data_IF_993355871880
#
_entry.id   IF_993355871880
#
_cell.length_a   1.000
_cell.length_b   1.000
_cell.length_c   1.000
_cell.angle_alpha   90.00
_cell.angle_beta   90.00
_cell.angle_gamma   90.00
#
_symmetry.space_group_name_H-M   'P 1'
#
loop_
_entity.id
_entity.type
_entity.pdbx_description
1 polymer ?
#
# COMPACT_ATOMS: atom_id res chain seq x y z
N UNK A 1 7.10 -3.41 14.81
CA UNK A 1 5.93 -4.65 14.35
C UNK A 1 6.48 -5.61 14.45
N UNK A 2 5.58 -6.82 15.01
CA UNK A 2 6.21 -8.53 15.29
C UNK A 2 5.51 -8.86 14.22
N UNK A 3 5.94 -10.31 14.18
CA UNK A 3 5.63 -10.86 13.13
C UNK A 3 3.98 -11.24 12.39
N UNK A 4 3.23 -11.35 13.79
CA UNK A 4 1.93 -11.36 13.72
C UNK A 4 1.01 -10.22 12.62
N UNK A 5 1.52 -8.59 13.36
CA UNK A 5 1.05 -7.83 12.93
C UNK A 5 1.90 -7.35 11.39
N UNK A 6 3.02 -7.87 10.82
CA UNK A 6 3.30 -7.86 9.49
C UNK A 6 2.39 -8.85 8.54
N UNK A 7 2.25 -10.00 9.08
CA UNK A 7 0.86 -10.46 8.51
C UNK A 7 -0.19 -10.23 7.95
N UNK A 8 -0.53 -9.53 9.03
CA UNK A 8 -1.96 -8.99 9.26
C UNK A 8 -1.59 -7.84 8.09
N UNK A 9 -0.82 -7.46 8.07
CA UNK A 9 -0.67 -6.13 7.46
C UNK A 9 -0.79 -6.54 5.93
N UNK A 10 0.33 -7.23 5.73
CA UNK A 10 -0.26 -8.21 4.36
C UNK A 10 -1.15 -8.59 3.66
N UNK A 11 -1.77 -9.38 4.33
CA UNK A 11 -3.12 -9.91 4.14
C UNK A 11 -3.96 -8.61 3.84
N UNK A 12 -3.59 -7.28 4.38
CA UNK A 12 -4.39 -6.62 4.26
C UNK A 12 -4.25 -5.90 2.55
N UNK A 13 -3.02 -5.61 2.41
CA UNK A 13 -2.49 -5.29 1.44
C UNK A 13 -2.67 -6.18 -0.11
N UNK A 14 -2.91 -7.59 0.02
CA UNK A 14 -3.29 -8.42 -0.99
C UNK A 14 -5.05 -8.15 -1.22
N UNK A 15 -5.48 -8.21 -0.29
CA UNK A 15 -6.77 -8.13 0.10
C UNK A 15 -7.85 -7.00 0.07
N UNK A 16 -7.00 -5.97 -0.08
CA UNK A 16 -7.63 -4.42 0.29
C UNK A 16 -8.33 -3.85 -0.78
N UNK A 17 -9.46 -3.28 -1.18
CA UNK A 17 -9.23 -1.95 -2.27
C UNK A 17 -8.59 -1.13 -2.17
N UNK A 18 -8.43 -0.48 -3.46
CA UNK A 18 -7.70 0.56 -3.74
C UNK A 18 -8.45 2.03 -2.77
N UNK A 19 -9.67 2.17 -2.32
CA UNK A 19 -9.69 2.58 -1.28
C UNK A 19 -9.36 2.55 -0.15
N UNK A 20 -9.67 1.40 0.52
CA UNK A 20 -8.88 0.97 2.18
C UNK A 20 -7.65 1.34 2.32
N UNK A 21 -6.65 0.72 1.02
CA UNK A 21 -5.36 1.16 1.00
C UNK A 21 -4.98 2.32 1.30
N UNK A 22 -6.04 3.60 0.30
CA UNK A 22 -5.56 4.66 0.00
C UNK A 22 -5.72 5.68 1.46
N UNK A 23 -7.18 4.70 1.98
CA UNK A 23 -7.55 5.23 3.39
C UNK A 23 -6.47 4.78 4.66
N UNK A 24 -6.11 4.07 4.63
CA UNK A 24 -4.62 3.35 5.56
C UNK A 24 -3.71 3.85 5.18
N UNK A 25 -2.99 4.66 4.20
CA UNK A 25 -1.86 5.25 3.60
C UNK A 25 -1.92 7.14 4.37
N UNK A 26 -3.35 7.15 4.25
CA UNK A 26 -3.83 8.40 4.95
C UNK A 26 -3.01 8.80 6.75
N UNK A 27 -3.72 7.53 7.12
CA UNK A 27 -4.04 7.15 8.56
C UNK A 27 -2.54 7.33 8.70
N UNK A 28 -1.97 6.20 8.38
CA UNK A 28 -0.39 6.00 8.86
C UNK A 28 0.63 7.23 8.65
N UNK A 29 0.58 7.93 7.65
CA UNK A 29 0.73 9.24 7.47
C UNK A 29 0.83 10.21 8.52
N UNK A 30 -0.50 10.59 8.98
CA UNK A 30 -1.29 11.04 10.06
C UNK A 30 -0.34 10.67 11.26
N UNK A 31 -0.38 9.62 11.54
CA UNK A 31 0.72 8.82 12.73
C UNK A 31 2.12 9.38 12.73
N UNK A 32 2.68 8.99 11.68
CA UNK A 32 4.30 9.17 11.14
C UNK A 32 4.50 10.96 11.80
N UNK A 33 3.69 12.28 11.40
CA UNK A 33 4.21 13.12 12.25
C UNK A 33 3.75 12.96 13.34
N UNK A 34 3.45 12.36 14.26
CA UNK A 34 3.26 12.33 15.79
C UNK A 34 4.18 11.70 16.59
N UNK A 35 4.84 10.69 16.06
CA UNK A 35 5.47 9.45 16.45
C UNK A 35 6.94 9.65 16.02
N UNK A 36 7.59 9.70 17.81
CA UNK A 36 9.38 10.23 17.77
C UNK A 36 9.93 8.90 17.67
N UNK A 37 9.76 7.91 18.11
CA UNK A 37 10.11 6.11 17.87
C UNK A 37 10.92 5.71 16.94
N UNK A 38 12.50 6.21 16.75
CA UNK A 38 12.53 5.84 14.96
C UNK A 38 12.29 4.65 15.08
N UNK A 39 12.48 3.32 15.53
CA UNK A 39 11.80 2.29 15.32
C UNK A 39 10.27 2.10 15.08
N UNK A 40 9.40 2.69 15.28
CA UNK A 40 7.86 2.62 14.80
C UNK A 40 8.04 3.78 13.72
N UNK A 41 8.83 4.47 13.27
CA UNK A 41 8.54 5.49 12.28
C UNK A 41 9.37 5.01 11.18
N UNK A 42 10.35 3.78 10.93
CA UNK A 42 10.92 2.94 10.28
C UNK A 42 9.90 1.90 9.65
N UNK A 43 9.00 1.21 10.45
CA UNK A 43 7.92 0.35 10.51
C UNK A 43 6.95 0.93 9.87
N UNK A 44 6.60 2.40 10.08
CA UNK A 44 5.18 3.36 9.35
C UNK A 44 6.20 3.87 7.77
N UNK A 45 7.06 3.84 7.88
CA UNK A 45 7.48 3.99 6.38
C UNK A 45 7.59 2.95 5.20
N UNK A 46 8.22 2.17 5.79
CA UNK A 46 7.94 0.52 5.31
C UNK A 46 6.72 0.25 4.55
N UNK A 47 5.48 0.33 5.92
CA UNK A 47 4.66 0.17 5.53
C UNK A 47 3.85 1.51 4.43
N UNK A 48 4.17 2.00 4.02
CA UNK A 48 3.60 3.51 3.07
C UNK A 48 4.26 3.14 1.75
N UNK A 49 5.30 2.40 1.63
CA UNK A 49 6.07 2.23 0.52
C UNK A 49 5.49 1.41 0.05
N UNK A 50 4.74 0.33 1.11
CA UNK A 50 4.51 -1.08 0.12
C UNK A 50 3.13 -1.02 0.02
N UNK A 51 2.09 -0.17 0.74
CA UNK A 51 1.04 0.54 -0.02
C UNK A 51 0.70 0.88 -1.16
N UNK A 52 2.02 1.82 -1.17
CA UNK A 52 2.24 2.24 -2.75
C UNK A 52 2.68 2.14 -3.83
N UNK A 53 3.54 0.93 -3.46
CA UNK A 53 4.05 -0.64 -4.91
C UNK A 53 2.56 -1.20 -5.30
N UNK A 54 2.26 -1.43 -4.43
CA UNK A 54 0.53 -2.04 -4.60
C UNK A 54 -0.11 -1.77 -4.89
N UNK A 55 -0.27 -0.02 -4.87
CA UNK A 55 -1.02 0.78 -5.99
C UNK A 55 -0.67 0.64 -7.02
N UNK A 56 0.52 1.24 -6.91
CA UNK A 56 1.54 0.84 -8.57
C UNK A 56 1.10 -0.11 -9.49
N UNK A 57 1.47 -1.32 -8.93
CA UNK A 57 1.40 -2.26 -9.41
C UNK A 57 -0.24 -2.88 -10.53
N UNK A 58 -0.91 -2.32 -8.98
CA UNK A 58 -2.90 -2.68 -9.77
C UNK A 58 -3.01 -1.61 -11.09
N UNK A 59 -2.09 -0.42 -10.87
CA UNK A 59 -2.42 0.14 -11.92
C UNK A 59 -1.86 0.03 -13.28
N UNK A 60 -0.71 -0.70 -13.42
CA UNK A 60 0.26 -1.21 -14.00
C UNK A 60 -0.42 -1.87 -14.77
N UNK A 61 -1.22 -2.98 -14.14
CA UNK A 61 -1.41 -3.96 -14.70
C UNK A 61 -3.54 -3.50 -15.79
N UNK A 62 -3.74 -2.54 -15.01
CA UNK A 62 -5.16 -1.82 -15.75
C UNK A 62 -4.45 -1.67 -16.61
N UNK A 63 -3.41 -0.55 -17.34
CA UNK A 63 -2.85 -0.18 -17.77
C UNK A 63 -3.01 -0.73 -19.19
N UNK A 64 -1.95 -1.90 -18.94
CA UNK A 64 -1.55 -2.84 -19.52
C UNK A 64 -2.68 -3.41 -20.54
N UNK A 65 -3.80 -4.02 -19.46
CA UNK A 65 -5.10 -4.61 -20.34
C UNK A 65 -5.89 -3.78 -20.88
N UNK A 66 -5.62 -2.08 -20.67
CA UNK A 66 -6.35 -0.92 -21.64
C UNK A 66 -5.65 -1.36 -23.36
N UNK A 67 -3.99 -1.42 -22.82
CA UNK A 67 -2.84 -1.14 -24.48
C UNK A 67 -3.73 -2.80 -25.15
N UNK A 68 -3.62 -3.68 -24.62
CA UNK A 68 -4.15 -4.99 -25.59
C UNK A 68 -5.60 -4.35 -26.13
N UNK A 69 -6.30 -3.93 -25.22
CA UNK A 69 -7.97 -3.79 -25.44
C UNK A 69 -7.49 -3.19 -26.66
N UNK A 70 -6.84 -1.66 -27.28
CA UNK A 70 -6.74 -1.10 -28.05
C UNK A 70 -6.01 -1.77 -29.11
N UNK A 71 -5.14 -2.71 -28.89
CA UNK A 71 -4.51 -3.59 -30.07
C UNK A 71 -5.70 -4.62 -30.37
N UNK A 72 -6.26 -4.98 -29.81
CA UNK A 72 -7.49 -5.61 -29.71
C UNK A 72 -8.50 -5.05 -31.39
N UNK A 73 -8.82 -4.02 -30.96
CA UNK A 73 -9.36 -3.47 -31.94
C UNK A 73 -9.29 -2.70 -33.31
#
# INVERSE_FOLDING_TARGET
MDKQEWKSFFRFIEGGSEAELQQRKDALAGVLQKVTDPGVRSDIRRMLRLIDEEVLIRQNLSSRRQVRRSKSA
#
